data_IF_392942586828
#
_entry.id   IF_392942586828
#
_cell.length_a   1.000
_cell.length_b   1.000
_cell.length_c   1.000
_cell.angle_alpha   90.00
_cell.angle_beta   90.00
_cell.angle_gamma   90.00
#
_symmetry.space_group_name_H-M   'P 1'
#
loop_
_entity.id
_entity.type
_entity.pdbx_description
1 polymer ?
#
# COMPACT_ATOMS: atom_id res chain seq x y z
N UNK A 1 -4.85 -1.32 11.62
CA UNK A 1 -4.92 -2.51 10.81
C UNK A 1 -3.34 -2.70 10.47
N UNK A 2 -2.44 -1.84 10.43
CA UNK A 2 -1.07 -2.11 9.97
C UNK A 2 -0.08 -2.22 10.67
N UNK A 3 -0.21 -2.06 12.13
CA UNK A 3 0.51 -2.10 13.33
C UNK A 3 -0.35 -3.04 14.10
N UNK A 4 -1.14 -3.90 13.91
CA UNK A 4 -1.67 -4.84 14.78
C UNK A 4 -1.21 -6.51 13.68
N UNK A 5 -0.98 -5.86 12.75
CA UNK A 5 -0.63 -7.45 11.49
C UNK A 5 0.21 -8.07 12.27
N UNK A 6 0.42 -9.49 12.29
CA UNK A 6 1.67 -10.01 12.97
C UNK A 6 2.66 -10.06 12.06
N UNK A 7 2.32 -10.43 10.78
CA UNK A 7 3.49 -10.52 9.20
C UNK A 7 4.20 -9.47 9.03
N UNK A 8 3.51 -8.18 9.02
CA UNK A 8 4.15 -6.87 8.83
C UNK A 8 4.96 -6.43 10.58
N UNK A 9 4.25 -6.86 11.44
CA UNK A 9 5.62 -6.94 12.37
C UNK A 9 7.01 -7.99 12.63
N UNK A 10 6.76 -8.94 12.00
CA UNK A 10 7.56 -9.85 11.77
C UNK A 10 8.67 -9.61 10.37
N UNK A 11 8.41 -9.14 9.61
CA UNK A 11 8.97 -8.11 8.50
C UNK A 11 9.44 -7.18 9.03
N UNK A 12 9.30 -6.34 9.90
CA UNK A 12 9.69 -5.05 10.69
C UNK A 12 10.71 -5.22 11.79
N UNK A 13 10.66 -6.72 11.88
CA UNK A 13 11.47 -7.27 12.97
C UNK A 13 11.21 -6.55 14.15
N UNK A 14 9.93 -6.44 15.22
CA UNK A 14 9.52 -5.76 15.79
C UNK A 14 9.69 -6.77 17.41
N UNK A 15 10.44 -6.23 18.22
CA UNK A 15 10.78 -7.14 19.56
C UNK A 15 9.61 -7.29 20.77
N UNK A 16 9.18 -8.02 20.02
CA UNK A 16 7.14 -8.40 20.71
C UNK A 16 7.48 -9.40 21.58
N UNK A 17 7.49 -9.36 23.23
CA UNK A 17 7.20 -10.37 23.96
C UNK A 17 6.03 -10.86 24.62
N UNK A 18 6.23 -11.39 25.59
CA UNK A 18 5.04 -11.76 26.32
C UNK A 18 4.73 -10.14 27.27
N UNK A 19 5.41 -9.63 27.66
CA UNK A 19 5.17 -8.49 28.74
C UNK A 19 5.12 -7.23 27.76
N UNK A 20 5.23 -7.07 26.77
CA UNK A 20 4.47 -6.57 26.06
C UNK A 20 4.39 -5.99 24.39
N UNK A 21 4.49 -5.20 23.84
CA UNK A 21 4.45 -5.19 21.77
C UNK A 21 5.21 -3.21 21.77
N UNK A 22 6.32 -4.10 20.55
CA UNK A 22 6.83 -2.99 20.54
C UNK A 22 6.19 -1.25 19.86
N UNK A 23 6.45 -0.41 20.27
CA UNK A 23 5.69 0.89 19.61
C UNK A 23 5.99 1.17 18.57
N UNK A 24 5.66 1.19 17.38
CA UNK A 24 5.82 1.73 16.32
C UNK A 24 5.42 3.15 15.87
N UNK A 25 6.12 3.55 15.45
CA UNK A 25 6.21 5.21 15.12
C UNK A 25 5.87 5.50 13.73
N UNK A 26 4.66 5.95 13.11
CA UNK A 26 4.36 6.48 12.04
C UNK A 26 4.52 7.84 11.63
N UNK A 27 4.85 8.25 10.30
CA UNK A 27 5.07 9.56 10.03
C UNK A 27 4.65 9.74 8.16
N UNK A 28 3.91 11.02 8.07
CA UNK A 28 4.24 11.15 6.16
C UNK A 28 5.49 10.94 5.84
N UNK A 29 5.21 11.29 4.54
CA UNK A 29 6.87 11.55 3.71
C UNK A 29 7.03 12.98 3.58
N UNK A 30 8.30 13.01 2.77
CA UNK A 30 8.70 14.49 2.71
C UNK A 30 8.52 15.52 1.68
N UNK A 31 7.30 16.57 1.94
CA UNK A 31 6.56 17.03 1.01
C UNK A 31 7.51 17.24 -0.05
N UNK A 32 8.95 18.04 0.44
CA UNK A 32 9.44 19.40 -0.29
C UNK A 32 10.92 18.10 -0.53
N UNK A 33 11.61 18.51 -1.68
CA UNK A 33 12.39 18.25 -1.91
C UNK A 33 13.63 18.96 -1.17
N UNK A 34 13.49 19.89 0.20
CA UNK A 34 13.96 20.15 1.26
C UNK A 34 14.58 19.73 1.88
N UNK A 35 15.65 19.23 2.23
CA UNK A 35 16.15 18.58 3.28
C UNK A 35 16.30 18.59 4.67
N UNK A 36 15.71 20.23 4.97
CA UNK A 36 15.62 20.53 6.24
C UNK A 36 14.23 20.42 7.06
N UNK A 37 13.16 20.60 5.99
CA UNK A 37 11.70 20.38 7.15
C UNK A 37 11.91 19.00 7.37
N UNK A 38 11.65 19.15 8.89
CA UNK A 38 11.13 18.39 10.02
C UNK A 38 10.02 17.70 10.03
N UNK A 39 8.98 18.44 9.54
CA UNK A 39 7.53 18.45 9.91
C UNK A 39 6.99 16.96 8.62
N UNK A 40 6.59 16.47 8.94
CA UNK A 40 6.26 14.94 8.00
C UNK A 40 4.54 15.02 8.20
N UNK A 41 3.63 15.72 7.25
CA UNK A 41 2.33 15.60 7.86
C UNK A 41 1.78 14.48 6.78
N UNK A 42 0.54 13.64 7.64
CA UNK A 42 0.16 12.39 6.94
C UNK A 42 -1.24 12.87 5.58
N UNK A 43 -0.38 12.79 5.11
CA UNK A 43 -1.31 13.66 3.89
C UNK A 43 -1.85 12.64 2.53
N UNK A 44 -3.32 12.97 1.99
CA UNK A 44 -3.38 11.96 0.83
C UNK A 44 -3.68 12.96 -0.68
N UNK A 45 -3.32 12.26 -1.62
CA UNK A 45 -3.61 13.13 -2.81
C UNK A 45 -4.70 12.30 -3.43
N UNK A 46 -5.65 13.03 -4.23
CA UNK A 46 -7.12 12.89 -4.71
C UNK A 46 -7.19 12.72 -6.07
N UNK A 47 -7.85 11.73 -6.65
CA UNK A 47 -7.55 11.38 -7.95
C UNK A 47 -9.36 11.17 -8.36
N UNK A 48 -10.02 11.45 -9.25
CA UNK A 48 -11.30 11.62 -10.03
C UNK A 48 -11.06 10.16 -11.01
N UNK A 49 -12.14 8.86 -10.96
CA UNK A 49 -11.63 7.97 -11.67
C UNK A 49 -12.93 8.04 -12.67
N UNK A 50 -12.85 6.93 -13.54
CA UNK A 50 -13.73 7.36 -14.96
C UNK A 50 -15.18 7.15 -14.43
N UNK A 51 -15.49 6.63 -13.58
CA UNK A 51 -17.18 6.62 -12.99
C UNK A 51 -17.53 8.05 -11.71
N UNK A 52 -16.42 9.12 -11.54
CA UNK A 52 -16.19 9.94 -11.24
C UNK A 52 -16.08 9.84 -9.89
N UNK A 53 -15.85 8.39 -8.81
CA UNK A 53 -15.63 8.62 -7.39
C UNK A 53 -14.02 9.45 -7.21
N UNK A 54 -13.78 9.45 -6.07
CA UNK A 54 -12.61 9.82 -5.55
C UNK A 54 -11.90 8.86 -5.07
N UNK A 55 -10.50 8.50 -5.68
CA UNK A 55 -9.73 7.69 -5.22
C UNK A 55 -8.44 8.54 -4.24
N UNK A 56 -8.18 8.09 -3.02
CA UNK A 56 -7.19 8.75 -1.77
C UNK A 56 -6.23 7.99 -2.11
N UNK A 57 -4.61 8.37 -2.34
CA UNK A 57 -3.79 8.36 -2.33
C UNK A 57 -2.93 8.45 -1.19
N UNK A 58 -2.41 7.89 -0.29
CA UNK A 58 -1.74 7.83 0.66
C UNK A 58 -0.38 7.21 0.71
N UNK A 59 0.84 7.83 1.39
CA UNK A 59 2.21 7.20 1.47
C UNK A 59 2.12 7.45 2.92
N UNK A 60 2.63 7.10 3.80
CA UNK A 60 3.06 6.97 5.44
C UNK A 60 4.54 6.02 5.29
N UNK A 61 4.86 6.33 6.08
CA UNK A 61 6.16 5.68 6.82
C UNK A 61 6.07 5.02 8.15
N UNK A 62 6.73 3.72 8.38
CA UNK A 62 6.19 3.10 9.69
C UNK A 62 7.92 2.73 9.92
N UNK A 63 8.39 3.31 11.38
CA UNK A 63 9.55 2.80 11.86
C UNK A 63 9.44 1.94 13.36
N UNK A 64 10.06 1.02 13.12
CA UNK A 64 10.43 0.03 14.20
C UNK A 64 11.46 0.28 14.52
N UNK A 65 12.21 -0.24 15.48
CA UNK A 65 13.96 0.04 16.23
C UNK A 65 14.72 -0.88 15.22
N UNK A 66 14.44 -1.27 14.67
CA UNK A 66 15.07 -2.02 13.72
C UNK A 66 15.08 -1.90 12.13
N UNK A 67 13.97 -1.61 11.78
CA UNK A 67 13.53 -1.70 10.14
C UNK A 67 12.47 -0.40 9.62
N UNK A 68 12.79 0.42 8.82
CA UNK A 68 12.01 1.34 8.34
C UNK A 68 10.56 0.51 6.97
N UNK A 69 9.24 1.14 7.32
CA UNK A 69 8.90 0.44 6.06
C UNK A 69 8.15 1.35 5.67
N UNK A 70 7.83 1.45 3.86
CA UNK A 70 7.25 2.23 3.35
C UNK A 70 5.58 1.58 3.22
N UNK A 71 4.44 2.57 3.53
CA UNK A 71 3.29 1.96 3.32
C UNK A 71 2.75 2.58 2.21
N UNK A 72 1.89 2.01 1.27
CA UNK A 72 0.97 2.98 0.14
C UNK A 72 -0.55 2.31 0.46
N UNK A 73 -1.57 3.37 0.47
CA UNK A 73 -2.79 3.16 0.38
C UNK A 73 -3.62 3.61 -0.22
N UNK A 74 -4.39 3.03 -1.29
CA UNK A 74 -5.32 3.40 -2.13
C UNK A 74 -6.94 3.03 -1.44
N UNK A 75 -7.52 4.43 -1.24
CA UNK A 75 -8.62 4.04 -0.34
C UNK A 75 -9.80 4.65 -1.53
N UNK A 76 -11.21 4.42 -1.80
CA UNK A 76 -12.23 4.78 -3.09
C UNK A 76 -13.31 4.78 -2.14
N UNK A 77 -13.84 6.70 -2.48
CA UNK A 77 -15.32 6.98 -1.62
C UNK A 77 -16.37 5.74 -2.46
N UNK A 78 -16.77 5.35 -0.64
CA UNK A 78 -17.85 4.37 -0.58
C UNK A 78 -19.12 5.19 -1.23
N UNK A 79 -20.01 4.59 -1.63
CA UNK A 79 -21.71 4.87 -1.86
C UNK A 79 -22.51 4.70 -0.85
N UNK A 80 -21.78 3.79 0.20
CA UNK A 80 -22.79 3.55 1.21
C UNK A 80 -22.70 4.11 2.54
N UNK A 81 -21.28 3.70 2.65
CA UNK A 81 -20.81 4.10 4.29
C UNK A 81 -19.61 5.47 3.88
N UNK A 82 -19.76 6.47 5.01
CA UNK A 82 -18.88 7.84 5.18
C UNK A 82 -17.59 7.00 5.19
N UNK A 83 -16.68 6.30 5.67
CA UNK A 83 -15.62 5.65 5.65
C UNK A 83 -15.00 4.98 3.82
N UNK A 84 -14.17 5.78 3.26
CA UNK A 84 -13.77 5.04 2.51
C UNK A 84 -13.36 3.46 1.82
N UNK A 85 -13.56 2.94 0.91
CA UNK A 85 -13.16 1.18 0.74
C UNK A 85 -11.89 0.99 0.54
N UNK A 86 -11.05 0.41 1.27
CA UNK A 86 -9.62 -0.23 0.61
C UNK A 86 -9.46 -0.74 -0.32
N UNK A 87 -8.59 0.10 -1.29
CA UNK A 87 -9.02 -1.23 -2.55
C UNK A 87 -7.53 -1.62 -2.64
N UNK A 88 -6.50 -1.34 -2.22
CA UNK A 88 -5.55 -1.83 -2.53
C UNK A 88 -4.03 -0.78 -0.93
N UNK A 89 -3.94 -2.09 -0.10
CA UNK A 89 -2.89 -1.47 0.73
C UNK A 89 -1.31 -2.44 0.68
N UNK A 90 -0.53 -2.01 0.90
CA UNK A 90 0.97 -3.08 0.80
C UNK A 90 1.96 -2.17 1.47
N UNK A 91 2.99 -3.04 2.24
CA UNK A 91 4.40 -2.47 3.30
C UNK A 91 5.10 -2.92 2.29
N UNK A 92 6.16 -1.58 2.01
CA UNK A 92 7.61 -2.53 1.66
C UNK A 92 8.63 -2.07 2.41
N UNK A 93 8.83 -3.10 2.60
CA UNK A 93 10.77 -3.25 3.86
C UNK A 93 11.84 -3.55 3.39
N UNK A 94 12.79 -2.82 3.21
CA UNK A 94 14.07 -2.90 2.29
C UNK A 94 14.47 -4.43 2.88
N UNK A 95 15.00 -4.71 1.63
CA UNK A 95 14.99 -5.95 1.79
C UNK A 95 14.15 -7.70 1.52
N UNK A 96 13.09 -7.64 1.97
CA UNK A 96 11.76 -8.10 2.01
C UNK A 96 11.21 -8.12 0.81
N UNK A 97 10.39 -8.99 0.30
CA UNK A 97 9.30 -8.69 -0.90
C UNK A 97 8.05 -7.74 -0.48
N UNK A 98 7.57 -7.40 -1.24
CA UNK A 98 5.98 -6.64 -1.18
C UNK A 98 5.26 -6.97 -0.31
N UNK A 99 4.81 -7.04 0.99
CA UNK A 99 3.49 -7.87 1.44
C UNK A 99 2.24 -6.62 1.49
N UNK A 100 1.40 -7.83 0.93
CA UNK A 100 -0.12 -6.81 0.84
C UNK A 100 -1.11 -7.37 2.24
N UNK A 101 -1.90 -6.57 2.45
CA UNK A 101 -2.59 -6.08 3.01
C UNK A 101 -3.99 -6.46 2.65
N UNK A 102 -4.00 -5.36 1.47
CA UNK A 102 -5.43 -5.85 0.46
C UNK A 102 -5.15 -5.97 -0.55
N UNK A 103 -5.23 -6.94 -1.45
CA UNK A 103 -4.69 -6.84 -2.43
C UNK A 103 -5.78 -6.41 -3.79
N UNK A 104 -5.08 -5.52 -4.39
CA UNK A 104 -6.26 -4.87 -5.69
C UNK A 104 -7.03 -6.13 -6.29
N UNK A 105 -8.81 -6.20 -6.15
CA UNK A 105 -9.29 -7.14 -7.90
C UNK A 105 -8.40 -6.63 -8.92
N UNK A 106 -7.79 -7.25 -9.55
CA UNK A 106 -7.34 -6.98 -10.78
C UNK A 106 -8.08 -7.76 -11.62
N UNK A 107 -8.86 -6.97 -12.61
CA UNK A 107 -9.43 -7.65 -13.10
C UNK A 107 -9.16 -8.64 -14.18
N UNK A 108 -8.88 -9.65 -14.72
CA UNK A 108 -8.36 -10.77 -15.36
C UNK A 108 -8.07 -9.76 -16.21
N UNK A 109 -6.73 -9.59 -16.81
CA UNK A 109 -6.20 -9.25 -18.38
C UNK A 109 -7.22 -10.56 -19.20
N UNK A 110 -7.88 -9.59 -20.01
CA UNK A 110 -8.52 -10.67 -20.96
C UNK A 110 -7.73 -11.03 -22.10
N UNK A 111 -7.02 -12.31 -21.81
CA UNK A 111 -6.37 -12.71 -22.84
C UNK A 111 -6.08 -12.55 -23.90
N UNK A 112 -5.31 -11.68 -23.96
CA UNK A 112 -4.53 -10.90 -25.46
C UNK A 112 -5.18 -11.31 -26.38
N UNK A 113 -5.97 -10.69 -27.30
CA UNK A 113 -6.47 -11.04 -28.68
C UNK A 113 -5.02 -10.37 -29.17
N UNK A 114 -4.30 -11.17 -30.14
CA UNK A 114 -2.81 -10.53 -30.04
C UNK A 114 -2.81 -9.66 -31.50
N UNK A 115 -1.97 -8.66 -31.53
CA UNK A 115 -1.83 -7.87 -33.08
C UNK A 115 -2.68 -8.46 -33.89
N UNK A 116 -3.84 -7.67 -34.35
CA UNK A 116 -4.39 -8.20 -35.16
C UNK A 116 -5.45 -9.70 -35.18
N UNK A 117 -5.79 -9.93 -33.84
CA UNK A 117 -6.28 -11.08 -33.82
C UNK A 117 -5.44 -12.21 -34.08
N UNK A 118 -4.19 -12.55 -34.16
CA UNK A 118 -3.30 -13.71 -34.44
C UNK A 118 -2.63 -13.52 -32.87
N UNK A 119 -2.87 -14.48 -32.30
CA UNK A 119 -2.21 -14.99 -30.69
C UNK A 119 -0.49 -16.06 -30.95
N UNK A 120 -0.03 -14.82 -30.87
CA UNK A 120 1.87 -15.46 -30.91
C UNK A 120 2.36 -16.02 -29.67
N UNK A 121 1.58 -16.62 -29.14
CA UNK A 121 2.04 -17.67 -27.93
C UNK A 121 2.09 -19.42 -28.36
N UNK A 122 2.79 -19.45 -27.98
CA UNK A 122 2.78 -21.07 -28.10
C UNK A 122 1.47 -22.08 -27.61
N UNK A 123 0.86 -22.87 -28.86
CA UNK A 123 -0.14 -24.03 -28.35
C UNK A 123 0.21 -24.69 -26.98
N UNK A 124 -0.79 -24.96 -26.77
CA UNK A 124 -1.20 -25.84 -25.47
C UNK A 124 -1.41 -27.10 -26.07
N UNK A 125 -0.85 -27.86 -26.32
CA UNK A 125 -1.73 -29.06 -26.75
C UNK A 125 -2.16 -29.49 -25.02
#
# INVERSE_FOLDING_TARGET
MVEKNKDVRSLLQCNDGITGKERLKAYGELITNDKWTRNRPIVSKKKIDKEGRKHHYMRFHIESKKKLALVHLEAKESKKNYRPDFINMYVDVPGEKRYYLVRPKLNSVSDSKGFLGIRWGPRKD
#
